data_IF_241450378284
#
_entry.id   IF_241450378284
#
_cell.length_a   1.000
_cell.length_b   1.000
_cell.length_c   1.000
_cell.angle_alpha   90.00
_cell.angle_beta   90.00
_cell.angle_gamma   90.00
#
_symmetry.space_group_name_H-M   'P 1'
#
loop_
_entity.id
_entity.type
_entity.pdbx_description
1 polymer ?
#
# COMPACT_ATOMS: atom_id res chain seq x y z
N UNK A 1 -8.80 -11.25 -7.83
CA UNK A 1 -6.93 -11.55 -7.64
C UNK A 1 -7.10 -10.88 -6.88
N UNK A 2 -5.87 -10.75 -6.26
CA UNK A 2 -5.54 -10.22 -4.97
C UNK A 2 -3.27 -9.49 -5.24
N UNK A 3 -3.93 -8.31 -4.96
CA UNK A 3 -2.33 -7.54 -5.04
C UNK A 3 -1.93 -6.90 -3.60
N UNK A 4 -0.80 -7.07 -3.27
CA UNK A 4 -0.17 -7.10 -1.66
C UNK A 4 0.23 -5.75 -1.85
N UNK A 5 0.23 -4.70 -1.08
CA UNK A 5 0.73 -4.06 -0.58
C UNK A 5 1.61 -3.90 0.70
N UNK A 6 2.87 -4.03 0.78
CA UNK A 6 4.14 -4.26 1.77
C UNK A 6 5.44 -3.38 1.67
N UNK A 7 5.80 -3.32 3.36
CA UNK A 7 6.78 -2.44 3.22
C UNK A 7 8.01 -3.77 2.78
N UNK A 8 8.98 -2.76 1.69
CA UNK A 8 9.74 -3.44 0.88
C UNK A 8 10.87 -4.66 1.65
N UNK A 9 11.17 -5.08 2.93
CA UNK A 9 11.77 -6.15 3.45
C UNK A 9 11.06 -7.52 3.73
N UNK A 10 9.43 -6.74 4.07
CA UNK A 10 8.58 -7.98 4.12
C UNK A 10 8.20 -8.42 2.87
N UNK A 11 8.58 -7.90 1.31
CA UNK A 11 7.60 -8.90 0.47
C UNK A 11 8.40 -9.75 -0.08
N UNK A 12 9.62 -10.60 0.37
CA UNK A 12 9.66 -12.12 0.00
C UNK A 12 8.69 -13.25 1.12
N UNK A 13 8.51 -12.66 1.73
CA UNK A 13 6.79 -13.55 2.45
C UNK A 13 5.48 -13.84 2.41
N UNK A 14 5.41 -12.26 1.11
CA UNK A 14 4.37 -11.97 0.32
C UNK A 14 4.48 -12.66 -0.31
N UNK A 15 5.60 -13.23 -1.32
CA UNK A 15 5.66 -13.70 -2.26
C UNK A 15 5.09 -15.47 -2.59
N UNK A 16 5.29 -16.17 -0.85
CA UNK A 16 5.08 -17.58 -0.96
C UNK A 16 3.65 -18.03 -1.08
N UNK A 17 2.69 -16.77 -0.67
CA UNK A 17 1.66 -17.18 -1.26
C UNK A 17 1.25 -17.49 -2.55
N UNK A 18 0.45 -18.14 -2.76
CA UNK A 18 0.23 -18.04 -4.11
C UNK A 18 -0.74 -17.44 -5.06
N UNK A 19 -2.49 -17.13 -4.46
CA UNK A 19 -3.14 -16.00 -4.47
C UNK A 19 -2.83 -14.49 -4.76
N UNK A 20 -1.63 -14.47 -4.54
CA UNK A 20 -0.90 -12.91 -4.86
C UNK A 20 -0.20 -12.93 -6.24
N UNK A 21 -0.66 -11.99 -7.08
CA UNK A 21 -0.25 -11.58 -8.56
C UNK A 21 0.71 -10.48 -8.21
N UNK A 22 0.33 -9.11 -7.94
CA UNK A 22 1.45 -8.47 -7.64
C UNK A 22 1.80 -8.09 -6.43
N UNK A 23 3.24 -7.50 -6.25
CA UNK A 23 3.71 -7.13 -4.89
C UNK A 23 4.21 -5.66 -4.81
N UNK A 24 3.43 -4.88 -4.69
CA UNK A 24 3.33 -3.11 -4.03
C UNK A 24 4.18 -3.14 -2.84
N UNK A 25 5.74 -3.00 -3.45
CA UNK A 25 6.76 -2.47 -2.23
C UNK A 25 6.42 -1.11 -2.17
N UNK A 26 6.55 -0.99 -0.65
CA UNK A 26 6.34 0.39 0.06
C UNK A 26 7.60 0.85 0.70
N UNK A 27 8.35 1.93 1.17
CA UNK A 27 8.79 2.17 2.26
C UNK A 27 8.40 3.53 2.77
N UNK A 28 7.53 3.46 3.44
CA UNK A 28 7.19 4.78 4.32
C UNK A 28 7.85 4.94 5.49
N UNK A 29 8.32 3.87 5.89
CA UNK A 29 9.42 4.41 6.74
C UNK A 29 10.56 5.11 6.63
N UNK A 30 10.80 4.76 4.93
CA UNK A 30 12.08 5.63 4.77
C UNK A 30 11.77 7.12 4.09
N UNK A 31 10.41 7.11 3.30
CA UNK A 31 9.46 8.05 3.03
C UNK A 31 9.45 9.33 3.96
N UNK A 32 8.89 9.14 5.23
CA UNK A 32 9.28 10.09 6.18
C UNK A 32 10.10 10.27 6.17
N UNK A 33 11.00 9.80 6.21
CA UNK A 33 12.49 10.60 6.89
C UNK A 33 13.48 11.61 6.47
N UNK A 34 12.45 11.17 4.66
CA UNK A 34 13.09 11.99 3.54
C UNK A 34 12.07 13.08 2.62
N UNK A 35 11.15 13.58 3.96
CA UNK A 35 9.56 14.10 2.96
C UNK A 35 10.27 15.83 2.21
N UNK A 36 11.43 15.71 1.94
CA UNK A 36 11.85 16.97 1.33
C UNK A 36 12.88 16.52 0.01
N UNK A 37 12.82 14.98 -0.06
CA UNK A 37 13.63 14.49 -0.97
C UNK A 37 12.43 14.22 -2.68
N UNK A 38 12.90 14.70 -3.74
CA UNK A 38 12.33 14.46 -4.79
C UNK A 38 12.20 12.87 -5.21
N UNK A 39 13.59 12.26 -4.94
CA UNK A 39 13.08 11.07 -4.60
C UNK A 39 12.50 10.29 -4.19
N UNK A 40 11.85 10.38 -3.31
CA UNK A 40 10.31 9.92 -1.94
C UNK A 40 9.74 10.18 -3.37
N UNK A 41 8.54 11.45 -3.83
CA UNK A 41 7.81 11.81 -4.56
C UNK A 41 7.87 11.12 -5.56
N UNK A 42 8.80 10.79 -6.16
CA UNK A 42 9.15 10.11 -7.43
C UNK A 42 8.40 8.77 -7.21
N UNK A 43 8.95 8.01 -5.93
CA UNK A 43 8.38 6.52 -5.44
C UNK A 43 6.95 6.76 -4.94
N UNK A 44 6.41 7.60 -4.21
CA UNK A 44 5.05 7.27 -4.11
C UNK A 44 4.42 7.48 -5.42
N UNK A 45 4.59 8.72 -6.37
CA UNK A 45 4.04 9.14 -7.40
C UNK A 45 3.77 7.39 -8.39
N UNK A 46 4.97 6.63 -8.40
CA UNK A 46 5.21 5.45 -9.28
C UNK A 46 3.97 4.65 -8.37
N UNK A 47 4.27 4.63 -7.09
CA UNK A 47 3.03 3.89 -6.47
C UNK A 47 1.72 4.01 -6.55
N UNK A 48 1.43 4.79 -7.11
CA UNK A 48 -0.07 5.51 -6.80
C UNK A 48 -0.46 5.41 -8.31
N UNK A 49 0.47 5.32 -9.61
CA UNK A 49 -0.11 5.48 -10.96
C UNK A 49 -0.08 3.75 -11.09
N UNK A 50 0.80 3.16 -10.17
CA UNK A 50 0.34 1.20 -10.59
C UNK A 50 -0.68 0.94 -9.43
N UNK A 51 -1.39 1.70 -8.50
CA UNK A 51 -2.58 1.60 -7.68
C UNK A 51 -3.48 1.92 -8.71
N UNK A 52 -3.77 2.92 -9.17
CA UNK A 52 -5.03 3.73 -10.54
C UNK A 52 -4.59 2.67 -11.62
N UNK A 53 -4.09 2.22 -11.98
CA UNK A 53 -3.87 1.17 -13.25
C UNK A 53 -4.49 -0.07 -13.18
N UNK A 54 -4.21 -0.64 -11.79
CA UNK A 54 -5.53 -1.75 -11.54
C UNK A 54 -6.57 -1.67 -11.22
N UNK A 55 -6.96 -0.92 -10.91
CA UNK A 55 -8.73 -0.17 -11.23
C UNK A 55 -9.43 -1.48 -9.96
N UNK A 56 -8.77 -1.26 -8.96
CA UNK A 56 -9.33 -2.23 -8.09
C UNK A 56 -11.03 -1.81 -7.72
N UNK A 57 -11.37 -2.90 -6.84
CA UNK A 57 -12.68 -3.35 -6.99
C UNK A 57 -13.21 -2.71 -5.84
N UNK A 58 -11.99 -2.98 -5.04
CA UNK A 58 -11.80 -2.86 -2.89
C UNK A 58 -10.42 -2.76 -2.51
N UNK A 59 -10.18 -2.47 -1.82
CA UNK A 59 -8.87 -2.22 -0.80
C UNK A 59 -9.23 -2.05 0.81
N UNK A 60 -8.63 -3.54 1.19
CA UNK A 60 -8.75 -4.40 2.17
C UNK A 60 -7.52 -3.43 3.19
N UNK A 61 -7.58 -2.42 4.26
CA UNK A 61 -6.83 -2.10 5.40
C UNK A 61 -6.75 -2.88 6.57
N UNK A 62 -6.02 -3.99 6.16
CA UNK A 62 -5.97 -5.26 7.50
C UNK A 62 -5.01 -3.95 8.54
N UNK A 63 -4.04 -3.36 8.78
CA UNK A 63 -3.19 -2.90 9.63
C UNK A 63 -4.48 -2.12 10.35
N UNK A 64 -5.24 -1.27 10.25
CA UNK A 64 -5.62 -0.33 10.71
C UNK A 64 -5.02 1.03 11.66
N UNK A 65 -3.72 1.30 10.87
CA UNK A 65 -3.40 2.53 11.27
C UNK A 65 -3.43 3.35 10.18
N UNK A 66 -3.23 4.52 10.50
CA UNK A 66 -3.42 6.38 9.58
C UNK A 66 -2.29 6.35 8.60
N UNK A 67 -1.05 5.78 8.85
CA UNK A 67 -0.37 5.61 7.83
C UNK A 67 -0.76 4.41 6.73
N UNK A 68 -0.89 3.27 6.76
CA UNK A 68 -1.89 2.96 5.77
C UNK A 68 -3.11 2.81 5.20
N UNK A 69 -3.93 3.44 5.87
CA UNK A 69 -5.11 4.35 5.25
C UNK A 69 -4.32 5.14 4.58
N UNK A 70 -3.68 6.06 4.93
CA UNK A 70 -3.05 7.27 3.75
C UNK A 70 -2.25 6.54 2.52
N UNK A 71 -2.07 5.18 2.57
CA UNK A 71 -1.45 4.04 1.57
C UNK A 71 -3.07 4.11 0.72
N UNK A 72 -3.65 3.59 1.35
CA UNK A 72 -4.91 2.69 0.66
C UNK A 72 -5.99 3.97 -0.56
N UNK A 73 -5.78 4.93 0.48
CA UNK A 73 -6.79 6.13 0.03
C UNK A 73 -5.94 6.36 -1.58
N UNK A 74 -4.72 6.48 -1.87
CA UNK A 74 -4.02 6.58 -3.07
C UNK A 74 -4.72 5.32 -4.71
N UNK A 75 -4.90 4.40 -4.03
CA UNK A 75 -5.57 3.55 -5.02
C UNK A 75 -7.23 3.82 -5.53
N UNK A 76 -7.76 5.13 -4.97
CA UNK A 76 -8.84 5.66 -5.58
C UNK A 76 -9.73 4.50 -5.68
N UNK A 77 -10.38 3.79 -4.88
CA UNK A 77 -11.39 2.59 -5.07
C UNK A 77 -11.96 2.52 -2.94
N UNK A 78 -13.17 1.80 -3.35
CA UNK A 78 -13.46 1.50 -1.75
C UNK A 78 -12.70 1.08 -1.11
N UNK A 79 -12.22 1.44 0.06
CA UNK A 79 -11.63 0.88 1.70
C UNK A 79 -12.57 0.41 2.55
N UNK A 80 -11.97 -0.68 2.52
CA UNK A 80 -12.45 -1.90 4.22
C UNK A 80 -11.49 -1.64 4.92
N UNK A 81 -11.88 -1.57 6.27
CA UNK A 81 -10.60 -1.83 7.38
C UNK A 81 -11.45 -2.03 8.66
N UNK A 82 -10.90 -2.02 9.52
CA UNK A 82 -11.35 -2.20 11.12
C UNK A 82 -11.91 -0.65 11.28
N UNK A 83 -13.03 -0.80 11.70
CA UNK A 83 -13.87 0.61 12.20
C UNK A 83 -13.50 0.71 13.22
N UNK A 84 -13.82 1.91 14.28
CA UNK A 84 -13.74 2.67 15.26
C UNK A 84 -13.88 2.00 16.49
N UNK A 85 -14.60 0.78 16.46
CA UNK A 85 -15.49 -0.12 17.31
C UNK A 85 -14.50 -1.46 17.37
N UNK A 86 -13.17 -1.88 16.48
CA UNK A 86 -12.46 -2.93 16.50
C UNK A 86 -11.23 -2.97 17.17
N UNK A 87 -10.84 -2.18 18.40
CA UNK A 87 -10.19 -1.76 18.97
C UNK A 87 -10.34 -2.11 20.94
#
# INVERSE_FOLDING_TARGET
SFDWCVEEPFAGIVALHPAIGVIHKVAVRRWRKRLFDGGTWREMAGLRRAFRASRYDLVIDAQGLLKSALVAIQAGAPIAGFDRASA
#
